data_IF_249198524070
#
_entry.id   IF_249198524070
#
_cell.length_a   1.000
_cell.length_b   1.000
_cell.length_c   1.000
_cell.angle_alpha   90.00
_cell.angle_beta   90.00
_cell.angle_gamma   90.00
#
_symmetry.space_group_name_H-M   'P 1'
#
loop_
_entity.id
_entity.type
_entity.pdbx_description
1 polymer ?
#
# COMPACT_ATOMS: atom_id res chain seq x y z
N UNK A 1 36.75 23.17 -31.82
CA UNK A 1 35.58 22.01 -31.27
C UNK A 1 35.38 23.18 -30.41
N UNK A 2 34.58 23.62 -30.06
CA UNK A 2 33.78 24.45 -29.36
C UNK A 2 33.44 23.99 -27.54
N UNK A 3 34.15 24.45 -26.70
CA UNK A 3 33.69 24.17 -25.47
C UNK A 3 32.50 23.78 -25.04
N UNK A 4 30.87 24.43 -25.59
CA UNK A 4 29.76 24.18 -25.85
C UNK A 4 29.22 23.20 -26.33
N UNK A 5 29.26 23.04 -27.36
CA UNK A 5 29.22 21.68 -27.90
C UNK A 5 29.36 20.34 -27.22
N UNK A 6 30.39 20.45 -26.59
CA UNK A 6 30.77 19.14 -25.89
C UNK A 6 30.33 18.97 -24.40
N UNK A 7 30.39 20.42 -23.85
CA UNK A 7 28.99 20.13 -22.71
C UNK A 7 27.84 20.08 -22.96
N UNK A 8 27.22 20.23 -24.39
CA UNK A 8 25.54 19.72 -24.46
C UNK A 8 25.63 18.14 -24.61
N UNK A 9 26.83 17.92 -25.72
CA UNK A 9 26.75 16.19 -25.80
C UNK A 9 26.47 15.51 -24.60
N UNK A 10 27.82 15.98 -23.67
CA UNK A 10 27.90 15.26 -22.43
C UNK A 10 26.29 14.92 -21.58
N UNK A 11 26.04 16.60 -21.74
CA UNK A 11 24.44 16.65 -20.85
C UNK A 11 23.50 15.48 -21.51
N UNK A 12 23.18 15.84 -23.36
CA UNK A 12 22.35 14.72 -23.84
C UNK A 12 22.55 13.68 -23.33
N UNK A 13 23.93 12.75 -23.39
CA UNK A 13 24.43 11.79 -23.41
C UNK A 13 23.58 11.40 -21.82
N UNK A 14 24.13 11.88 -20.68
CA UNK A 14 23.89 12.17 -19.54
C UNK A 14 22.37 11.33 -19.28
N UNK A 15 21.34 12.32 -19.58
CA UNK A 15 20.12 12.42 -20.00
C UNK A 15 19.58 10.96 -20.37
N UNK A 16 20.51 10.68 -21.85
CA UNK A 16 19.56 9.95 -22.54
C UNK A 16 19.69 8.39 -21.44
N UNK A 17 21.29 7.93 -20.79
CA UNK A 17 21.23 7.12 -19.60
C UNK A 17 20.36 6.89 -18.77
N UNK A 18 20.39 8.16 -18.04
CA UNK A 18 19.24 8.32 -16.87
C UNK A 18 17.86 7.78 -17.33
N UNK A 19 17.31 8.19 -18.81
CA UNK A 19 16.19 7.43 -19.28
C UNK A 19 16.29 6.59 -19.41
N UNK A 20 16.93 5.92 -20.10
CA UNK A 20 17.19 4.17 -20.43
C UNK A 20 17.80 3.35 -19.27
N UNK A 21 18.24 3.87 -18.08
CA UNK A 21 18.01 3.56 -16.24
C UNK A 21 16.38 3.47 -15.64
N UNK A 22 16.20 4.25 -16.26
CA UNK A 22 14.70 4.50 -15.27
C UNK A 22 13.09 3.80 -16.64
N UNK A 23 13.63 3.38 -17.39
CA UNK A 23 13.34 2.37 -18.37
C UNK A 23 13.44 0.98 -18.10
N UNK A 24 14.76 0.65 -18.08
CA UNK A 24 15.36 -0.47 -17.73
C UNK A 24 14.58 -1.07 -16.22
N UNK A 25 14.57 -0.05 -15.52
CA UNK A 25 14.08 -0.38 -14.11
C UNK A 25 12.82 -0.48 -13.98
N UNK A 26 12.04 0.31 -14.99
CA UNK A 26 10.60 -0.33 -15.20
C UNK A 26 10.69 -1.66 -15.85
N UNK A 27 11.60 -2.41 -16.18
CA UNK A 27 10.89 -3.75 -16.88
C UNK A 27 10.07 -4.92 -15.54
N UNK A 28 9.01 -4.72 -15.85
CA UNK A 28 8.28 -5.54 -15.06
C UNK A 28 8.27 -6.39 -14.63
N UNK A 29 7.11 -6.80 -13.26
CA UNK A 29 7.98 -7.70 -13.01
C UNK A 29 7.04 -9.35 -13.53
N UNK A 30 7.80 -10.04 -14.76
CA UNK A 30 7.07 -10.85 -15.66
C UNK A 30 7.74 -12.04 -15.18
N UNK A 31 8.40 -11.99 -14.01
CA UNK A 31 9.23 -13.28 -13.90
C UNK A 31 8.35 -13.91 -12.50
N UNK A 32 7.66 -15.01 -12.38
CA UNK A 32 6.32 -15.72 -11.93
C UNK A 32 6.29 -15.09 -10.30
N UNK A 33 5.01 -14.32 -9.57
CA UNK A 33 4.93 -14.28 -8.08
C UNK A 33 4.25 -15.93 -8.39
N UNK A 34 4.67 -16.81 -7.43
CA UNK A 34 3.76 -17.73 -7.04
C UNK A 34 2.34 -17.48 -7.30
N UNK A 35 1.61 -17.41 -7.38
CA UNK A 35 -0.09 -17.28 -7.55
C UNK A 35 -0.57 -18.24 -6.79
N UNK A 36 -0.77 -18.01 -5.63
CA UNK A 36 -1.26 -19.04 -4.51
C UNK A 36 -2.76 -19.25 -4.97
N UNK A 37 -2.97 -20.49 -4.55
CA UNK A 37 -4.21 -20.53 -5.30
C UNK A 37 -5.44 -20.02 -4.37
N UNK A 38 -6.46 -19.63 -5.09
CA UNK A 38 -7.51 -18.80 -5.11
C UNK A 38 -8.10 -18.70 -3.34
N UNK A 39 -8.28 -19.81 -3.22
CA UNK A 39 -8.66 -20.49 -2.02
C UNK A 39 -7.69 -20.07 -0.29
N UNK A 40 -6.21 -19.55 -1.04
CA UNK A 40 -5.50 -18.90 -0.19
C UNK A 40 -5.49 -17.76 0.06
N UNK A 41 -5.99 -16.71 -0.80
CA UNK A 41 -6.24 -15.70 -0.78
C UNK A 41 -7.23 -14.93 0.38
N UNK A 42 -8.22 -15.63 0.79
CA UNK A 42 -9.24 -15.56 1.93
C UNK A 42 -8.18 -15.76 3.08
N UNK A 43 -7.17 -16.50 3.20
CA UNK A 43 -6.85 -15.96 4.84
C UNK A 43 -5.39 -15.13 4.97
N UNK A 44 -5.48 -14.58 3.63
CA UNK A 44 -3.91 -13.17 4.02
C UNK A 44 -4.59 -12.08 4.17
N UNK A 45 -6.04 -12.61 4.03
CA UNK A 45 -6.95 -11.08 4.18
C UNK A 45 -7.63 -10.78 5.40
N UNK A 46 -7.15 -11.73 6.76
CA UNK A 46 -7.43 -11.37 7.46
C UNK A 46 -6.59 -10.29 8.51
N UNK A 47 -5.45 -9.94 7.62
CA UNK A 47 -4.55 -9.10 8.49
C UNK A 47 -4.47 -7.30 8.27
N UNK A 48 -4.88 -7.08 7.19
CA UNK A 48 -4.89 -5.75 6.39
C UNK A 48 -5.34 -4.65 7.37
N UNK A 49 -6.53 -5.28 7.78
CA UNK A 49 -7.55 -4.55 8.62
C UNK A 49 -7.48 -4.39 9.98
N UNK A 50 -6.24 -4.73 10.42
CA UNK A 50 -6.20 -4.96 11.69
C UNK A 50 -5.01 -3.79 12.20
N UNK A 51 -4.40 -3.01 11.00
CA UNK A 51 -3.02 -2.04 11.11
C UNK A 51 -3.40 -0.60 10.70
N UNK A 52 -4.84 -0.14 11.80
CA UNK A 52 -5.00 1.33 11.30
C UNK A 52 -3.93 2.38 11.97
N UNK A 53 -2.16 1.60 12.13
CA UNK A 53 -1.43 2.03 13.06
C UNK A 53 -1.07 4.16 12.33
N UNK A 54 -1.57 4.36 11.49
CA UNK A 54 -1.25 5.93 11.05
C UNK A 54 -2.84 6.40 11.25
N UNK A 55 -2.79 7.47 11.83
CA UNK A 55 -3.91 8.38 11.78
C UNK A 55 -3.80 9.29 10.29
N UNK A 56 -5.33 9.13 9.40
CA UNK A 56 -5.74 10.04 8.12
C UNK A 56 -5.77 11.51 8.62
N UNK A 57 -6.04 11.80 9.98
CA UNK A 57 -6.42 13.05 9.68
C UNK A 57 -5.52 14.10 10.65
N UNK A 58 -4.45 13.97 11.76
CA UNK A 58 -3.45 14.31 12.39
C UNK A 58 -2.29 13.62 12.23
N UNK A 59 -1.92 12.47 11.52
CA UNK A 59 -1.11 11.69 11.25
C UNK A 59 -0.29 11.23 12.89
N UNK A 60 -0.99 10.96 13.82
CA UNK A 60 -0.46 9.92 14.99
C UNK A 60 -0.31 8.48 14.55
N UNK A 61 0.55 8.02 15.70
CA UNK A 61 0.90 6.65 14.91
C UNK A 61 0.03 6.05 16.22
N UNK A 62 -1.02 5.36 16.02
CA UNK A 62 -1.57 4.38 16.98
C UNK A 62 -1.45 3.26 17.17
N UNK A 63 -1.24 2.93 18.12
CA UNK A 63 -1.36 1.01 18.66
C UNK A 63 -3.13 0.28 17.61
N UNK A 64 -2.01 -1.44 16.83
CA UNK A 64 -3.28 -1.99 16.83
C UNK A 64 -4.45 -2.32 17.56
N UNK A 65 -5.63 -2.23 17.44
CA UNK A 65 -6.48 -2.45 18.11
C UNK A 65 -7.27 -1.38 18.54
N UNK A 66 -6.82 -0.17 18.57
CA UNK A 66 -7.44 1.50 18.54
C UNK A 66 -8.40 1.68 17.71
N UNK A 67 -9.98 1.90 18.49
CA UNK A 67 -11.01 2.16 17.31
C UNK A 67 -10.84 3.40 16.93
N UNK A 68 -10.35 4.83 17.74
CA UNK A 68 -10.15 6.01 17.61
C UNK A 68 -8.88 6.39 17.92
N UNK A 69 -8.33 7.29 17.36
CA UNK A 69 -7.20 8.10 17.64
C UNK A 69 -6.65 8.52 18.53
N UNK A 70 -5.87 8.51 19.36
CA UNK A 70 -5.56 8.90 20.88
C UNK A 70 -5.01 10.27 21.08
N UNK A 71 -5.04 10.84 19.92
CA UNK A 71 -4.66 12.51 19.95
C UNK A 71 -5.90 13.58 19.31
N UNK A 72 -6.64 13.19 18.32
CA UNK A 72 -7.31 14.05 17.48
C UNK A 72 -9.21 13.30 17.67
N UNK A 73 -9.50 12.00 18.54
CA UNK A 73 -9.92 11.02 18.28
C UNK A 73 -11.12 10.88 17.17
N UNK A 74 -10.58 11.14 16.27
CA UNK A 74 -10.80 10.37 14.41
C UNK A 74 -10.75 9.16 14.62
N UNK A 75 -12.08 9.00 13.68
CA UNK A 75 -12.08 7.43 13.87
C UNK A 75 -11.36 6.42 12.62
N UNK A 76 -10.54 5.53 13.27
CA UNK A 76 -9.20 4.50 12.62
C UNK A 76 -9.99 3.94 11.76
N UNK A 77 -9.78 3.54 10.71
CA UNK A 77 -9.87 2.20 9.46
C UNK A 77 -10.15 0.96 9.72
N UNK A 78 -9.12 0.42 10.82
CA UNK A 78 -9.02 -0.55 11.42
C UNK A 78 -9.82 -1.28 12.18
N UNK A 79 -10.55 0.28 13.61
CA UNK A 79 -11.49 0.19 14.52
C UNK A 79 -12.31 -0.74 14.19
N UNK A 80 -12.47 -1.96 13.78
CA UNK A 80 -13.65 -3.04 14.12
C UNK A 80 -14.86 -2.48 15.32
N UNK A 81 -15.58 -2.10 14.68
CA UNK A 81 -17.05 -2.63 14.88
C UNK A 81 -17.33 -3.52 14.31
N UNK A 82 -16.68 -5.03 13.35
CA UNK A 82 -17.09 -5.75 13.33
C UNK A 82 -18.52 -5.88 13.89
N UNK A 83 -19.73 -5.18 13.56
CA UNK A 83 -21.08 -5.84 13.30
C UNK A 83 -20.63 -6.66 12.33
N UNK A 84 -20.78 -8.11 13.31
CA UNK A 84 -20.99 -9.35 12.14
C UNK A 84 -22.62 -9.23 12.38
N UNK A 85 -22.97 -8.99 10.96
CA UNK A 85 -24.52 -8.65 9.96
C UNK A 85 -25.25 -9.91 11.01
N UNK A 86 -24.53 -10.96 11.01
CA UNK A 86 -25.59 -12.55 11.21
C UNK A 86 -26.13 -11.51 12.68
N UNK A 87 -27.41 -11.67 12.27
CA UNK A 87 -28.41 -11.21 13.83
C UNK A 87 -28.80 -12.59 14.06
N UNK A 88 -28.56 -12.76 15.44
CA UNK A 88 -28.40 -13.69 16.69
C UNK A 88 -29.92 -14.75 16.36
N UNK A 89 -30.83 -13.77 15.49
CA UNK A 89 -32.25 -14.26 15.64
C UNK A 89 -32.22 -15.27 14.10
N UNK A 90 -31.38 -15.40 13.63
CA UNK A 90 -30.88 -16.16 12.13
C UNK A 90 -30.29 -17.35 12.82
N UNK A 91 -29.79 -17.38 13.31
CA UNK A 91 -29.06 -18.56 14.52
C UNK A 91 -29.87 -20.01 14.86
N UNK A 92 -30.96 -19.40 15.60
CA UNK A 92 -32.03 -19.33 16.23
C UNK A 92 -33.07 -19.61 15.80
N UNK A 93 -33.30 -20.54 14.48
CA UNK A 93 -34.66 -20.19 14.07
C UNK A 93 -35.63 -21.05 14.85
N UNK A 94 -36.36 -19.95 14.38
CA UNK A 94 -38.00 -20.48 15.51
C UNK A 94 -38.90 -21.13 13.92
#
# INVERSE_FOLDING_TARGET
MDPFWVGLALLAGLVAVVLWRRRASRQPQRGGRPVLPAQYSSLLQADHSRYPGLCSSCGTENTAGYDFCRECGERLPGGTRARTDVDVSDIFGE
#
